data_IF_240216089253
#
_entry.id   IF_240216089253
#
_cell.length_a   1.000
_cell.length_b   1.000
_cell.length_c   1.000
_cell.angle_alpha   90.00
_cell.angle_beta   90.00
_cell.angle_gamma   90.00
#
_symmetry.space_group_name_H-M   'P 1'
#
loop_
_entity.id
_entity.type
_entity.pdbx_description
1 polymer ?
#
# COMPACT_ATOMS: atom_id res chain seq x y z
N UNK A 1 -9.84 3.38 -8.24
CA UNK A 1 -8.54 3.72 -7.55
C UNK A 1 -9.23 3.98 -5.93
N UNK A 2 -8.95 2.66 -5.12
CA UNK A 2 -9.51 2.82 -3.66
C UNK A 2 -8.43 2.64 -2.72
N UNK A 3 -7.50 1.61 -2.88
CA UNK A 3 -6.58 1.31 -2.47
C UNK A 3 -5.32 0.92 -2.77
N UNK A 4 -4.18 1.84 -1.72
CA UNK A 4 -2.51 1.63 -2.24
C UNK A 4 -2.34 0.66 -1.33
N UNK A 5 -1.44 -0.13 -1.66
CA UNK A 5 -0.51 -1.38 -0.71
C UNK A 5 0.87 -1.04 -0.58
N UNK A 6 1.59 -0.51 0.69
CA UNK A 6 3.17 0.03 1.02
C UNK A 6 3.44 -1.53 1.31
N UNK A 7 4.90 -2.03 0.26
CA UNK A 7 5.15 -3.04 0.91
C UNK A 7 7.31 -2.35 0.98
N UNK A 8 7.25 -3.80 1.31
CA UNK A 8 8.60 -3.53 1.80
C UNK A 8 9.33 -2.91 3.46
N UNK A 9 10.75 -3.07 3.30
CA UNK A 9 11.45 -2.69 4.69
C UNK A 9 10.31 -1.46 5.34
N UNK A 10 10.48 -0.20 4.32
CA UNK A 10 9.81 1.21 4.48
C UNK A 10 8.36 1.17 5.47
N UNK A 11 7.49 0.02 4.92
CA UNK A 11 6.09 -0.01 5.22
C UNK A 11 6.22 -0.27 6.78
N UNK A 12 7.79 -1.19 7.73
CA UNK A 12 7.85 -1.24 9.03
C UNK A 12 7.97 -0.15 9.87
N UNK A 13 8.39 1.01 9.26
CA UNK A 13 8.17 2.09 9.98
C UNK A 13 6.79 2.65 10.45
N UNK A 14 5.11 2.22 10.03
CA UNK A 14 4.44 2.22 10.95
C UNK A 14 3.69 3.40 10.88
N UNK A 15 3.32 4.38 12.04
CA UNK A 15 2.78 5.73 12.31
C UNK A 15 3.69 6.48 11.51
N UNK A 16 4.95 6.83 11.60
CA UNK A 16 5.84 7.25 11.50
C UNK A 16 5.94 7.56 9.69
N UNK A 17 5.72 6.76 9.05
CA UNK A 17 4.91 6.55 7.44
C UNK A 17 4.02 7.13 6.88
N UNK A 18 3.09 5.84 7.90
CA UNK A 18 1.44 6.39 7.86
C UNK A 18 1.19 7.61 7.76
N UNK A 19 1.14 8.08 8.86
CA UNK A 19 0.61 9.40 9.54
C UNK A 19 0.38 10.35 8.42
N UNK A 20 2.11 10.83 8.33
CA UNK A 20 2.13 12.41 6.87
C UNK A 20 1.41 11.87 6.00
N UNK A 21 1.68 10.76 5.74
CA UNK A 21 1.47 10.14 3.70
C UNK A 21 -0.55 10.25 4.31
N UNK A 22 -0.86 9.87 4.74
CA UNK A 22 -2.70 10.46 5.21
C UNK A 22 -3.22 11.80 5.06
N UNK A 23 -2.08 12.66 5.64
CA UNK A 23 -2.65 13.67 5.91
C UNK A 23 -2.37 14.53 4.55
N UNK A 24 -0.98 13.73 3.59
CA UNK A 24 -0.78 14.19 2.24
C UNK A 24 -1.76 14.04 1.60
N UNK A 25 -2.36 12.74 0.97
CA UNK A 25 -3.08 12.07 0.98
C UNK A 25 -4.58 13.47 0.72
N UNK A 26 -4.92 13.66 2.38
CA UNK A 26 -5.74 14.51 2.13
C UNK A 26 -6.09 15.98 1.93
N UNK A 27 -4.20 16.53 1.85
CA UNK A 27 -4.10 17.78 1.20
C UNK A 27 -4.25 18.06 -0.29
N UNK A 28 -3.53 16.61 -0.73
CA UNK A 28 -3.25 16.58 -2.53
C UNK A 28 -4.22 15.97 -3.52
N UNK A 29 -4.92 15.04 -3.05
CA UNK A 29 -5.93 13.97 -3.81
C UNK A 29 -7.55 14.42 -3.76
N UNK A 30 -7.14 15.71 -4.45
CA UNK A 30 -8.16 16.55 -4.67
C UNK A 30 -9.46 16.05 -5.91
N UNK A 31 -9.03 15.73 -6.38
CA UNK A 31 -10.21 14.24 -7.33
C UNK A 31 -10.77 13.43 -7.30
N UNK A 32 -12.14 13.67 -7.27
CA UNK A 32 -12.98 13.45 -6.39
C UNK A 32 -13.27 11.66 -6.24
N UNK A 33 -12.94 10.90 -7.48
CA UNK A 33 -12.62 9.71 -7.64
C UNK A 33 -10.99 9.46 -6.70
N UNK A 34 -10.50 10.26 -5.85
CA UNK A 34 -9.49 9.26 -4.97
C UNK A 34 -9.79 10.01 -3.74
N UNK A 35 -11.09 10.90 -3.50
CA UNK A 35 -10.79 11.68 -2.36
C UNK A 35 -10.62 10.61 -1.42
N UNK A 36 -11.27 9.44 -1.84
CA UNK A 36 -11.53 8.03 -0.35
C UNK A 36 -10.27 7.11 0.00
N UNK A 37 -8.84 7.43 -0.58
CA UNK A 37 -7.98 7.03 -1.28
C UNK A 37 -7.47 6.03 -0.02
N UNK A 38 -7.58 4.87 0.29
CA UNK A 38 -6.66 4.21 1.47
C UNK A 38 -5.52 3.93 1.14
N UNK A 39 -4.56 4.39 2.24
CA UNK A 39 -3.10 3.27 1.98
C UNK A 39 -2.78 2.82 3.13
N UNK A 40 -2.56 1.36 2.80
CA UNK A 40 -2.33 0.56 4.32
C UNK A 40 -1.28 -0.60 4.15
N UNK A 41 0.00 -1.09 4.91
CA UNK A 41 1.04 -2.18 4.44
C UNK A 41 0.85 -3.10 3.67
N UNK A 42 1.75 -3.48 3.45
CA UNK A 42 1.15 -5.38 2.75
C UNK A 42 1.59 -5.93 4.25
N UNK A 43 0.33 -6.67 4.49
CA UNK A 43 0.16 -7.66 4.99
C UNK A 43 0.86 -8.60 5.12
N UNK A 44 1.41 -9.42 4.19
CA UNK A 44 1.57 -10.36 3.57
C UNK A 44 3.45 -9.99 4.18
N UNK A 45 3.77 -8.77 4.23
CA UNK A 45 5.18 -8.25 4.74
C UNK A 45 6.17 -8.59 3.86
N UNK A 46 6.94 -8.94 3.79
CA UNK A 46 8.32 -9.29 2.96
C UNK A 46 8.00 -10.75 2.02
N UNK A 47 6.95 -11.30 2.83
CA UNK A 47 7.00 -12.79 2.03
C UNK A 47 5.62 -12.69 0.35
N UNK A 48 5.29 -10.76 0.96
CA UNK A 48 3.91 -10.88 -0.62
C UNK A 48 4.43 -11.04 -1.92
N UNK A 49 5.85 -10.52 -2.13
CA UNK A 49 6.78 -11.13 -3.94
C UNK A 49 6.62 -12.03 -3.92
N UNK A 50 7.06 -13.31 -2.89
CA UNK A 50 7.45 -14.81 -3.19
C UNK A 50 5.72 -15.30 -3.31
N UNK A 51 5.18 -15.20 -2.12
CA UNK A 51 3.68 -15.31 -2.76
C UNK A 51 3.30 -15.24 -4.01
N UNK A 52 3.06 -13.81 -4.46
CA UNK A 52 3.00 -13.47 -5.58
C UNK A 52 3.58 -14.63 -7.19
N UNK A 53 5.10 -14.37 -6.92
CA UNK A 53 5.64 -15.01 -7.91
C UNK A 53 5.47 -16.89 -7.87
N UNK A 54 5.23 -17.26 -6.96
CA UNK A 54 4.59 -18.63 -6.35
C UNK A 54 2.97 -19.10 -7.43
N UNK A 55 2.08 -17.77 -6.91
CA UNK A 55 1.01 -17.59 -7.69
C UNK A 55 1.77 -17.99 -9.60
N UNK A 56 2.03 -16.78 -9.91
CA UNK A 56 1.93 -16.56 -10.72
C UNK A 56 2.69 -18.13 -11.80
N UNK A 57 3.63 -18.85 -11.35
CA UNK A 57 4.47 -19.91 -11.69
C UNK A 57 3.46 -21.10 -11.53
N UNK A 58 2.41 -21.11 -10.87
CA UNK A 58 1.61 -22.45 -10.75
C UNK A 58 0.41 -21.94 -11.81
N UNK A 59 -0.40 -20.57 -11.79
CA UNK A 59 -1.38 -20.23 -13.13
C UNK A 59 -0.96 -20.31 -14.30
N UNK A 60 0.08 -20.86 -14.62
CA UNK A 60 0.31 -21.14 -15.75
C UNK A 60 0.14 -22.12 -16.79
#
# INVERSE_FOLDING_TARGET
>A
LDLVVVGGGVAKAGALLFDPLRASLTAYAGLDFIRGLRVVPAELGGDAGLVGAAFLATSA
#
